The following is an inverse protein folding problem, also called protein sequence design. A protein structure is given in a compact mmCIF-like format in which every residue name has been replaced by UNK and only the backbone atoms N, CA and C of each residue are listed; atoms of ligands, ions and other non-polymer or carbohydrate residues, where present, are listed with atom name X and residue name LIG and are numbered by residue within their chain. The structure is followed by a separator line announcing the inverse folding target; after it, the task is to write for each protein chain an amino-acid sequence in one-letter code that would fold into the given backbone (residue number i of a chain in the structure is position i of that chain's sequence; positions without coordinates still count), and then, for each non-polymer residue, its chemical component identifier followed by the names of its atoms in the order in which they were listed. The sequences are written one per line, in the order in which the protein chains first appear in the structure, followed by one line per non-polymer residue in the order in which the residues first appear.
data_IF_613085286423
#
_entry.id   IF_613085286423
#
_cell.length_a   1.000
_cell.length_b   1.000
_cell.length_c   1.000
_cell.angle_alpha   90.00
_cell.angle_beta   90.00
_cell.angle_gamma   90.00
#
_symmetry.space_group_name_H-M   'P 1'
#
loop_
_entity.id
_entity.type
_entity.pdbx_description
1 polymer ?
#
# COMPACT_ATOMS: atom_id res chain seq x y z
N UNK A 1 -10.54 -13.79 -66.67
CA UNK A 1 -10.65 -12.76 -66.13
C UNK A 1 -10.99 -13.46 -64.80
N UNK A 2 -11.46 -13.18 -63.62
CA UNK A 2 -10.76 -13.82 -62.26
C UNK A 2 -9.91 -14.19 -61.36
N UNK A 3 -8.85 -13.14 -61.25
CA UNK A 3 -8.29 -13.80 -60.09
C UNK A 3 -7.39 -12.88 -59.57
N UNK A 4 -7.76 -11.49 -59.39
CA UNK A 4 -7.30 -9.80 -59.13
C UNK A 4 -7.87 -9.22 -58.04
N UNK A 5 -8.96 -9.39 -58.10
CA UNK A 5 -10.76 -8.82 -56.65
C UNK A 5 -9.69 -9.55 -55.07
N UNK A 6 -9.35 -10.62 -54.72
CA UNK A 6 -9.11 -11.05 -53.79
C UNK A 6 -8.06 -10.40 -52.70
N UNK A 7 -6.98 -10.62 -53.08
CA UNK A 7 -5.80 -10.01 -53.07
C UNK A 7 -5.63 -8.40 -52.52
N UNK A 8 -6.31 -7.31 -53.04
CA UNK A 8 -6.48 -6.04 -53.01
C UNK A 8 -7.47 -6.19 -51.70
N UNK A 9 -8.29 -6.50 -51.61
CA UNK A 9 -9.19 -6.83 -50.51
C UNK A 9 -8.52 -7.37 -49.20
N UNK A 10 -8.12 -7.89 -49.04
CA UNK A 10 -7.12 -8.80 -47.98
C UNK A 10 -6.39 -7.79 -47.57
N UNK A 11 -5.86 -7.14 -48.49
CA UNK A 11 -4.27 -6.12 -47.89
C UNK A 11 -5.02 -5.09 -47.16
N UNK A 12 -6.30 -4.33 -48.15
CA UNK A 12 -6.76 -3.15 -47.27
C UNK A 12 -7.54 -3.42 -45.81
N UNK A 13 -8.21 -5.06 -45.78
CA UNK A 13 -8.45 -5.35 -44.58
C UNK A 13 -7.66 -5.15 -43.65
N UNK A 14 -6.04 -5.74 -43.81
CA UNK A 14 -4.67 -6.25 -43.10
C UNK A 14 -4.37 -4.78 -42.64
N UNK A 15 -4.15 -3.28 -43.62
CA UNK A 15 -3.70 -2.19 -43.29
C UNK A 15 -4.70 -1.56 -42.25
N UNK A 16 -5.76 -1.94 -42.67
CA UNK A 16 -7.24 -1.15 -41.53
C UNK A 16 -7.24 -1.78 -40.41
N UNK A 17 -7.05 -2.88 -39.83
CA UNK A 17 -6.74 -3.27 -38.79
C UNK A 17 -5.08 -3.30 -37.81
N UNK A 18 -4.36 -2.49 -38.92
CA UNK A 18 -2.99 -1.86 -37.97
C UNK A 18 -3.14 -0.54 -37.83
N UNK A 19 -3.75 -0.11 -37.96
CA UNK A 19 -4.74 1.62 -37.87
C UNK A 19 -5.32 1.65 -36.20
N UNK A 20 -5.46 0.89 -35.37
CA UNK A 20 -6.40 0.84 -34.55
C UNK A 20 -5.97 0.09 -33.12
N UNK A 21 -4.67 -0.09 -33.38
CA UNK A 21 -4.11 -0.64 -32.23
C UNK A 21 -2.69 0.34 -31.44
N UNK A 22 -3.17 1.57 -31.46
CA UNK A 22 -2.80 2.68 -30.85
C UNK A 22 -3.24 2.03 -28.88
N UNK A 23 -3.01 0.95 -28.65
CA UNK A 23 -2.82 0.54 -27.20
C UNK A 23 -2.99 2.04 -26.41
N UNK A 24 -3.75 2.82 -25.74
CA UNK A 24 -3.45 4.31 -25.21
C UNK A 24 -2.63 3.56 -24.23
N UNK A 25 -0.93 3.79 -23.80
CA UNK A 25 -0.22 3.41 -22.79
C UNK A 25 -0.99 3.93 -21.63
N UNK A 26 -1.60 3.68 -20.45
CA UNK A 26 -2.01 4.18 -19.61
C UNK A 26 -0.43 5.21 -18.99
N UNK A 27 -0.69 6.06 -18.77
CA UNK A 27 0.23 6.91 -18.23
C UNK A 27 0.75 6.38 -17.11
N UNK A 28 1.99 6.14 -16.96
CA UNK A 28 2.46 5.33 -15.73
C UNK A 28 2.27 6.66 -14.43
N UNK A 29 2.29 5.65 -13.32
CA UNK A 29 1.76 6.37 -12.19
C UNK A 29 2.77 7.07 -11.92
N UNK A 30 2.76 8.47 -11.84
CA UNK A 30 4.15 9.05 -11.15
C UNK A 30 4.70 8.60 -9.73
N UNK A 31 6.21 8.75 -10.03
CA UNK A 31 6.67 8.29 -7.94
C UNK A 31 7.18 9.90 -7.78
N UNK A 32 7.01 9.81 -6.23
CA UNK A 32 7.05 11.09 -5.54
C UNK A 32 8.52 10.29 -4.33
N UNK A 33 9.90 11.03 -4.94
CA UNK A 33 10.70 10.27 -3.87
C UNK A 33 10.71 10.94 -2.52
N UNK A 34 11.05 10.98 -1.70
CA UNK A 34 11.76 11.99 -0.24
C UNK A 34 13.11 11.20 -0.09
N UNK A 35 14.01 11.56 -1.02
CA UNK A 35 15.37 11.08 -1.47
C UNK A 35 16.27 11.17 0.29
N UNK A 36 17.24 10.22 0.42
CA UNK A 36 17.68 10.53 1.57
C UNK A 36 18.84 11.40 2.07
N UNK A 37 19.01 12.45 1.02
CA UNK A 37 19.57 13.61 0.90
C UNK A 37 18.74 14.69 1.86
N UNK A 38 17.31 14.44 1.77
CA UNK A 38 15.98 14.87 1.88
C UNK A 38 15.28 15.55 0.94
N UNK A 39 15.63 15.93 0.01
CA UNK A 39 14.93 16.56 -1.58
C UNK A 39 13.91 15.72 -2.12
N UNK A 40 12.96 16.54 -2.48
CA UNK A 40 11.74 15.83 -3.22
C UNK A 40 11.87 15.62 -4.50
N UNK A 41 11.94 14.39 -5.26
CA UNK A 41 11.81 14.37 -6.68
C UNK A 41 10.77 13.48 -7.20
N UNK A 42 9.41 14.29 -8.31
CA UNK A 42 10.01 16.12 -8.34
C UNK A 42 9.53 16.83 -7.70
N UNK A 43 10.89 18.09 -7.73
CA UNK A 43 10.35 19.37 -6.91
C UNK A 43 9.20 19.76 -6.98
N UNK A 44 8.10 19.67 -8.62
CA UNK A 44 6.92 20.26 -8.19
C UNK A 44 5.97 18.99 -7.66
N UNK A 45 6.22 18.32 -7.12
CA UNK A 45 5.42 17.03 -5.83
C UNK A 45 4.43 18.23 -4.70
N UNK A 46 3.13 17.77 -4.97
CA UNK A 46 2.55 18.78 -3.87
C UNK A 46 2.98 18.52 -2.28
N UNK A 47 4.30 18.39 -1.90
CA UNK A 47 4.95 18.24 -0.33
C UNK A 47 6.02 19.56 -0.11
N UNK A 48 5.58 20.07 0.39
CA UNK A 48 6.86 20.97 1.04
C UNK A 48 7.69 20.77 2.21
N UNK A 49 8.80 20.82 2.68
CA UNK A 49 9.98 20.22 3.24
C UNK A 49 10.08 21.23 4.76
N UNK A 50 9.85 21.60 5.49
CA UNK A 50 10.54 22.21 6.58
C UNK A 50 11.42 20.92 7.63
N UNK A 51 12.90 21.68 7.82
CA UNK A 51 13.53 20.55 8.19
C UNK A 51 13.02 18.72 8.24
N UNK A 52 12.94 17.74 9.18
CA UNK A 52 12.78 16.50 8.81
C UNK A 52 10.59 16.10 8.86
N UNK A 53 10.17 17.55 8.52
CA UNK A 53 8.59 17.15 8.01
C UNK A 53 8.09 17.65 6.58
N UNK A 54 7.58 16.43 6.40
CA UNK A 54 7.29 16.87 4.66
C UNK A 54 5.39 16.75 5.03
N UNK A 55 5.28 18.15 4.61
CA UNK A 55 3.92 18.12 4.21
C UNK A 55 3.42 18.50 3.26
N UNK A 56 2.14 17.29 2.79
CA UNK A 56 1.58 18.32 2.00
C UNK A 56 0.47 18.93 1.41
N UNK A 57 0.69 19.71 0.43
CA UNK A 57 0.32 20.90 0.42
C UNK A 57 -1.01 20.67 -0.84
N UNK A 58 -1.19 19.75 -1.39
CA UNK A 58 -2.45 19.36 -1.80
C UNK A 58 -2.70 17.94 -2.01
N UNK A 59 -3.54 17.42 -2.79
CA UNK A 59 -4.11 15.91 -2.63
C UNK A 59 -2.85 15.35 -4.49
N UNK A 60 -2.50 14.38 -3.71
CA UNK A 60 -1.65 13.71 -5.39
C UNK A 60 -1.96 12.15 -5.73
N UNK A 61 -2.01 12.45 -6.85
CA UNK A 61 -2.24 10.92 -8.01
C UNK A 61 -0.89 10.41 -8.40
N UNK A 62 -0.03 9.74 -7.17
CA UNK A 62 1.27 9.34 -6.93
C UNK A 62 1.53 8.14 -6.51
N UNK A 63 2.97 7.56 -6.24
CA UNK A 63 3.33 6.55 -5.49
C UNK A 63 4.13 7.56 -4.42
N UNK A 64 4.84 7.05 -3.54
CA UNK A 64 5.71 8.06 -2.66
C UNK A 64 6.69 6.78 -2.40
N UNK A 65 8.11 6.84 -2.89
CA UNK A 65 8.68 6.42 -2.32
C UNK A 65 10.21 7.25 -1.22
N UNK A 66 9.90 6.46 0.20
CA UNK A 66 11.13 7.25 0.88
C UNK A 66 12.04 6.70 1.24
N UNK A 67 13.32 7.31 1.24
CA UNK A 67 14.58 6.62 1.31
C UNK A 67 15.31 7.57 2.67
N UNK A 68 14.91 8.47 3.28
CA UNK A 68 15.18 8.86 4.20
C UNK A 68 14.95 8.39 5.73
N UNK A 69 15.35 8.15 6.57
CA UNK A 69 14.83 7.88 8.35
C UNK A 69 14.53 8.72 9.00
N UNK A 70 13.89 8.67 9.88
CA UNK A 70 13.80 9.78 11.20
C UNK A 70 13.06 11.55 10.69
N UNK A 71 11.68 11.06 9.52
CA UNK A 71 11.10 12.20 9.34
C UNK A 71 9.62 11.95 9.53
N UNK A 72 9.10 13.34 9.64
CA UNK A 72 7.32 13.21 9.60
C UNK A 72 6.74 12.95 8.17
N UNK A 73 6.30 12.30 7.72
CA UNK A 73 5.21 12.92 6.53
C UNK A 73 4.04 13.05 6.70
N UNK A 74 3.24 14.59 6.75
CA UNK A 74 2.14 15.10 7.21
C UNK A 74 1.08 15.30 6.45
N UNK A 75 -0.10 14.58 6.38
CA UNK A 75 -0.69 14.35 5.09
C UNK A 75 -1.29 15.62 4.76
N UNK A 76 -1.51 16.50 6.35
CA UNK A 76 -2.74 17.88 6.42
C UNK A 76 -4.17 17.56 6.14
N UNK A 77 -4.27 16.13 5.86
CA UNK A 77 -5.62 16.15 5.74
C UNK A 77 -6.01 15.66 3.85
N UNK A 78 -4.83 15.50 3.63
CA UNK A 78 -4.73 15.74 1.58
C UNK A 78 -4.58 13.89 1.73
N UNK A 79 -5.12 13.89 0.13
CA UNK A 79 -5.70 12.31 -0.09
C UNK A 79 -4.24 12.58 -0.88
N UNK A 80 -3.86 11.14 -0.94
CA UNK A 80 -2.72 10.39 -1.78
C UNK A 80 -3.56 9.06 -2.55
N UNK A 81 -3.96 9.25 -3.54
CA UNK A 81 -4.28 8.48 -4.52
C UNK A 81 -3.80 7.25 -5.45
N UNK A 82 -3.92 5.84 -5.42
CA UNK A 82 -3.64 5.52 -7.14
C UNK A 82 -4.93 5.12 -8.15
N UNK A 83 -4.07 4.56 -9.31
CA UNK A 83 -5.14 4.36 -10.15
C UNK A 83 -6.06 2.45 -9.66
N UNK A 84 -6.11 2.08 -9.17
CA UNK A 84 -6.65 1.18 -8.78
C UNK A 84 -8.30 1.75 -8.41
N UNK A 85 -9.47 0.43 -9.56
CA UNK A 85 -10.61 1.09 -9.32
C UNK A 85 -11.85 0.26 -8.83
N UNK A 86 -11.23 -0.65 -7.87
CA UNK A 86 -12.02 -1.60 -7.37
C UNK A 86 -12.66 -2.96 -8.38
N UNK A 87 -11.58 -3.17 -9.31
CA UNK A 87 -12.09 -4.46 -9.84
C UNK A 87 -10.88 -5.12 -9.66
N UNK A 88 -11.02 -6.02 -8.31
CA UNK A 88 -10.15 -6.64 -8.39
C UNK A 88 -9.29 -7.97 -9.58
N UNK A 89 -8.47 -7.84 -9.78
CA UNK A 89 -7.68 -8.37 -10.53
C UNK A 89 -7.24 -9.97 -9.43
N UNK A 90 -6.98 -11.52 -9.61
CA UNK A 90 -6.65 -11.94 -9.02
C UNK A 90 -5.09 -12.10 -8.35
N UNK A 91 -5.10 -11.00 -7.29
CA UNK A 91 -3.30 -11.19 -7.07
C UNK A 91 -3.19 -11.44 -5.52
N UNK A 92 -2.52 -12.30 -5.96
CA UNK A 92 -1.44 -12.93 -5.10
C UNK A 92 -0.63 -12.20 -4.38
N UNK A 93 -0.70 -11.26 -3.07
CA UNK A 93 0.09 -10.47 -2.51
C UNK A 93 1.63 -11.15 -1.30
N UNK A 94 2.49 -11.44 -1.99
CA UNK A 94 3.51 -11.75 -1.03
C UNK A 94 4.52 -10.84 -0.77
N UNK A 95 4.83 -10.61 0.72
CA UNK A 95 5.52 -9.58 1.48
C UNK A 95 6.94 -9.36 1.02
N UNK A 96 7.63 -9.60 -0.14
CA UNK A 96 8.74 -9.77 -0.44
C UNK A 96 10.18 -8.34 -0.28
N UNK A 97 9.57 -7.32 0.19
CA UNK A 97 9.99 -5.76 0.19
C UNK A 97 10.59 -5.06 -0.78
N UNK A 98 11.75 -4.17 -0.92
CA UNK A 98 11.56 -3.64 -2.31
C UNK A 98 12.13 -4.21 -3.20
N UNK A 99 13.03 -5.41 -2.85
CA UNK A 99 13.60 -6.36 -4.59
C UNK A 99 12.30 -6.77 -5.10
N UNK A 100 11.06 -7.04 -5.21
CA UNK A 100 10.66 -7.91 -5.95
C UNK A 100 10.84 -8.71 -7.16
N UNK A 101 10.82 -9.84 -6.86
CA UNK A 101 11.10 -10.44 -8.94
C UNK A 101 9.87 -10.41 -9.12
N UNK A 102 9.99 -9.59 -10.30
CA UNK A 102 8.55 -9.28 -11.51
C UNK A 102 8.96 -10.74 -12.58
N UNK A 103 8.27 -11.32 -12.18
CA UNK A 103 8.16 -12.83 -13.11
C UNK A 103 7.17 -12.30 -14.54
N UNK A 104 7.21 -11.16 -15.09
CA UNK A 104 6.62 -11.16 -16.17
C UNK A 104 5.10 -11.47 -16.68
N UNK A 105 4.20 -11.96 -15.51
CA UNK A 105 2.99 -12.32 -15.25
C UNK A 105 2.30 -12.03 -14.21
N UNK A 106 2.77 -10.89 -13.25
CA UNK A 106 1.93 -10.66 -11.89
C UNK A 106 2.25 -9.34 -12.24
N UNK A 107 0.54 -8.76 -12.58
CA UNK A 107 0.49 -7.72 -11.86
C UNK A 107 1.25 -6.72 -11.26
N UNK A 108 2.29 -5.57 -11.79
CA UNK A 108 2.73 -5.03 -10.47
C UNK A 108 2.13 -4.40 -9.96
N UNK A 109 2.82 -4.65 -8.37
CA UNK A 109 1.60 -3.99 -7.28
C UNK A 109 1.88 -2.05 -7.28
N UNK A 110 0.97 -1.68 -7.11
CA UNK A 110 0.83 -0.47 -7.18
C UNK A 110 0.44 0.05 -5.20
N UNK A 111 2.15 0.28 -5.01
CA UNK A 111 1.82 0.71 -3.74
C UNK A 111 2.06 2.29 -3.66
N UNK A 112 0.98 3.15 -2.65
CA UNK A 112 0.81 4.04 -2.10
C UNK A 112 1.95 4.74 -1.67
N UNK A 113 2.77 4.47 -0.43
CA UNK A 113 3.74 4.48 0.55
C UNK A 113 4.50 3.34 0.45
N UNK A 114 5.71 3.51 0.04
CA UNK A 114 6.76 2.15 -0.02
C UNK A 114 7.97 2.82 0.65
N UNK A 115 8.51 2.20 1.98
CA UNK A 115 9.65 2.89 2.61
C UNK A 115 11.22 2.09 1.99
N UNK A 116 11.80 2.62 0.72
CA UNK A 116 12.31 1.79 -0.27
C UNK A 116 13.50 1.98 0.11
N UNK A 117 13.98 1.57 0.87
CA UNK A 117 15.43 1.11 1.93
C UNK A 117 15.37 -0.11 2.98
N UNK A 118 15.85 -0.55 3.26
CA UNK A 118 15.62 -1.45 3.94
C UNK A 118 16.35 -0.78 5.29
N UNK A 119 17.52 0.17 5.27
CA UNK A 119 18.02 1.02 6.59
C UNK A 119 17.07 1.90 6.75
N UNK A 120 15.93 2.25 6.36
CA UNK A 120 14.98 3.05 6.53
C UNK A 120 14.23 3.09 7.80
N UNK A 121 14.44 3.99 8.99
CA UNK A 121 13.49 3.66 10.28
C UNK A 121 13.04 5.14 10.73
N UNK A 122 12.31 5.04 11.53
CA UNK A 122 11.60 6.70 12.32
C UNK A 122 11.25 7.20 11.37
N UNK A 123 10.27 6.52 10.89
CA UNK A 123 9.26 7.50 9.96
C UNK A 123 8.27 7.76 10.95
N UNK A 124 7.39 9.15 10.88
CA UNK A 124 6.08 9.29 11.33
C UNK A 124 5.24 9.41 10.16
N UNK A 125 3.84 8.52 9.75
CA UNK A 125 3.29 9.44 8.41
C UNK A 125 2.00 9.57 9.23
N UNK A 126 1.42 11.02 8.89
CA UNK A 126 0.23 10.81 9.47
C UNK A 126 -0.80 12.17 8.91
N UNK A 127 -1.83 12.10 9.06
CA UNK A 127 -3.23 12.69 8.46
C UNK A 127 -3.06 12.72 7.05
N UNK A 128 -2.79 11.37 6.44
CA UNK A 128 -3.10 11.17 5.08
C UNK A 128 -4.57 10.32 5.08
N UNK A 129 -5.13 11.12 3.77
CA UNK A 129 -6.16 9.80 3.32
C UNK A 129 -5.37 9.13 1.88
N UNK A 130 -5.73 7.55 2.30
CA UNK A 130 -4.44 7.18 1.56
C UNK A 130 -5.12 5.90 0.92
N UNK A 131 -5.90 6.24 -0.57
CA UNK A 131 -6.94 5.09 -1.37
C UNK A 131 -6.47 4.72 -2.65
N UNK A 132 -7.04 3.67 -3.36
CA UNK A 132 -6.97 3.30 -4.86
C UNK A 132 -5.41 2.75 -4.95
N UNK A 133 -4.93 2.08 -4.10
CA UNK A 133 -4.22 1.11 -4.19
C UNK A 133 -4.14 -0.20 -4.12
N UNK A 134 -3.36 -1.43 -5.01
CA UNK A 134 -3.14 -2.54 -4.21
C UNK A 134 -2.46 -2.80 -2.84
N UNK A 135 -1.59 -1.91 -2.50
CA UNK A 135 -1.37 -1.83 -1.10
C UNK A 135 -0.70 -0.28 -0.82
N UNK A 136 -2.05 0.01 0.18
CA UNK A 136 -2.23 1.63 0.77
C UNK A 136 -0.96 1.99 1.22
N UNK A 137 -0.29 1.43 1.81
CA UNK A 137 1.19 1.54 2.25
C UNK A 137 1.64 -0.24 2.97
N UNK A 138 3.00 0.32 2.30
CA UNK A 138 3.93 -1.44 3.02
C UNK A 138 5.13 -0.84 4.15
N UNK A 139 4.65 -1.38 5.23
CA UNK A 139 5.70 -0.68 6.41
C UNK A 139 6.20 -2.32 6.36
N UNK A 140 7.54 -2.06 6.04
CA UNK A 140 8.90 -3.74 6.27
C UNK A 140 10.13 -3.56 6.53
N UNK A 141 10.14 -2.07 7.35
CA UNK A 141 11.12 -1.57 7.82
C UNK A 141 10.61 -1.77 9.39
N UNK A 142 11.55 -1.64 10.25
CA UNK A 142 11.29 -1.31 11.65
C UNK A 142 11.53 0.19 12.46
N UNK A 143 10.58 -0.18 13.56
CA UNK A 143 10.87 1.50 13.87
C UNK A 143 9.81 3.15 13.44
N UNK A 144 9.10 2.73 13.01
CA UNK A 144 8.30 3.36 12.56
C UNK A 144 6.86 3.73 13.33
N UNK A 145 6.07 4.93 12.99
CA UNK A 145 5.04 5.21 13.61
C UNK A 145 3.79 5.56 12.11
N UNK A 146 2.91 4.96 12.40
CA UNK A 146 1.59 4.43 11.51
C UNK A 146 0.59 5.42 12.36
N UNK A 147 0.23 6.55 12.03
CA UNK A 147 -0.92 7.25 13.12
C UNK A 147 -1.86 8.51 12.33
N UNK A 148 -3.36 8.40 12.43
CA UNK A 148 -4.60 9.31 12.22
C UNK A 148 -4.72 9.65 10.89
N UNK A 149 -3.94 8.25 10.26
CA UNK A 149 -4.43 8.52 8.78
C UNK A 149 -6.04 7.87 8.29
N UNK A 150 -6.62 7.56 7.58
CA UNK A 150 -7.35 7.05 6.59
C UNK A 150 -7.42 5.83 5.69
N UNK A 151 -7.17 4.64 5.92
CA UNK A 151 -6.66 3.92 4.57
C UNK A 151 -7.67 3.18 4.46
N UNK A 152 -8.46 3.25 2.93
CA UNK A 152 -9.33 3.08 2.36
C UNK A 152 -9.44 2.78 0.96
N UNK A 153 -10.44 1.80 0.45
CA UNK A 153 -10.55 1.70 -0.80
C UNK A 153 -9.41 0.92 -1.99
N UNK A 154 -8.77 0.21 -0.96
CA UNK A 154 -7.34 -0.47 -1.16
C UNK A 154 -7.11 -2.34 -1.47
N UNK A 155 -7.20 -3.06 -2.45
CA UNK A 155 -6.69 -4.49 -1.98
C UNK A 155 -6.33 -4.21 -0.64
N UNK A 156 -5.17 -4.25 -0.41
CA UNK A 156 -4.47 -4.14 0.72
C UNK A 156 -4.55 -3.37 1.82
N UNK A 157 -4.93 -2.09 2.60
CA UNK A 157 -4.96 -0.78 3.40
C UNK A 157 -3.41 -0.71 3.36
N UNK A 158 -3.08 -1.77 4.38
CA UNK A 158 -1.46 -1.69 5.44
C UNK A 158 -0.80 -3.25 5.40
N UNK A 159 0.28 -3.48 4.03
CA UNK A 159 0.56 -4.87 4.34
C UNK A 159 2.12 -4.36 5.42
N UNK A 160 2.25 -5.16 6.58
CA UNK A 160 2.96 -4.90 7.48
C UNK A 160 4.31 -6.38 7.64
N UNK A 161 5.33 -5.43 7.16
CA UNK A 161 6.38 -6.76 7.45
C UNK A 161 7.50 -6.42 8.91
N UNK A 162 7.76 -5.33 9.18
CA UNK A 162 9.02 -4.28 10.03
C UNK A 162 8.66 -4.65 10.91
N UNK A 163 9.63 -5.16 12.06
CA UNK A 163 9.11 -5.79 13.59
C UNK A 163 9.15 -3.92 14.32
N UNK A 164 8.59 -3.83 15.03
CA UNK A 164 8.85 -3.01 16.14
C UNK A 164 7.96 -1.24 15.52
N UNK A 165 7.57 -1.72 14.85
CA UNK A 165 6.35 -0.77 14.45
C UNK A 165 5.04 -0.11 15.35
N UNK A 166 4.64 0.76 14.95
CA UNK A 166 3.25 1.37 15.97
C UNK A 166 2.28 2.06 15.14
N UNK A 167 1.12 1.01 14.76
CA UNK A 167 0.20 1.25 14.03
C UNK A 167 -1.38 1.90 15.20
N UNK A 168 -1.52 2.86 15.05
CA UNK A 168 -2.35 3.68 16.24
C UNK A 168 -2.86 4.72 15.45
N UNK A 169 -4.50 5.07 16.09
CA UNK A 169 -5.32 5.82 15.85
C UNK A 169 -5.89 6.19 13.95
N UNK A 170 -5.82 5.16 13.38
CA UNK A 170 -6.00 5.03 11.75
C UNK A 170 -7.14 4.50 11.53
N UNK A 171 -8.28 4.55 10.50
CA UNK A 171 -8.91 4.58 10.03
C UNK A 171 -8.73 3.60 9.31
N UNK A 172 -9.11 2.13 9.17
CA UNK A 172 -8.82 1.18 8.11
C UNK A 172 -10.05 0.77 7.65
N UNK A 173 -10.59 0.95 6.56
CA UNK A 173 -11.87 0.58 6.25
C UNK A 173 -12.23 0.69 4.31
N UNK A 174 -13.18 -0.11 4.58
CA UNK A 174 -13.18 -0.77 2.82
C UNK A 174 -12.20 -1.00 1.36
N UNK A 175 -11.23 -1.98 2.60
CA UNK A 175 -10.48 -2.50 1.67
C UNK A 175 -10.77 -4.22 2.27
N UNK A 176 -10.68 -4.79 0.63
CA UNK A 176 -10.27 -6.17 0.70
C UNK A 176 -10.14 -6.75 2.00
N UNK A 177 -8.57 -6.52 2.07
CA UNK A 177 -7.70 -6.32 3.29
C UNK A 177 -7.47 -5.81 4.32
N UNK A 178 -7.63 -5.41 5.25
CA UNK A 178 -7.62 -4.21 6.75
C UNK A 178 -5.80 -4.59 6.69
N UNK A 179 -5.14 -4.67 7.09
CA UNK A 179 -3.67 -5.18 7.85
C UNK A 179 -3.21 -6.87 7.13
N UNK A 180 -2.83 -6.76 6.27
CA UNK A 180 -1.92 -8.05 5.53
C UNK A 180 -0.81 -7.99 6.51
N UNK A 181 0.06 -9.08 7.53
CA UNK A 181 1.09 -9.75 7.70
C UNK A 181 1.48 -10.01 7.24
N UNK A 182 2.77 -9.59 6.21
CA UNK A 182 3.39 -10.13 5.28
C UNK A 182 4.43 -10.64 6.11
N UNK A 183 4.39 -12.44 5.72
CA UNK A 183 5.82 -13.35 6.05
C UNK A 183 5.77 -13.76 5.05
N UNK A 184 7.32 -13.82 4.71
CA UNK A 184 8.39 -14.79 3.77
C UNK A 184 8.43 -16.01 4.01
N UNK A 185 8.63 -16.24 4.89
CA UNK A 185 9.10 -17.33 5.28
C UNK A 185 8.37 -17.85 6.72
N UNK A 186 8.27 -19.03 7.45
CA UNK A 186 7.69 -19.34 8.76
C UNK A 186 8.61 -18.97 9.98
N UNK A 187 8.14 -17.86 10.83
CA UNK A 187 9.37 -17.84 12.11
C UNK A 187 9.44 -16.43 12.13
N UNK A 188 9.34 -15.75 10.43
CA UNK A 188 9.55 -14.06 10.38
C UNK A 188 8.27 -13.30 10.61
N UNK A 189 7.48 -13.71 11.52
CA UNK A 189 6.20 -12.54 11.62
C UNK A 189 6.93 -11.73 12.11
N UNK A 190 6.32 -10.68 12.07
CA UNK A 190 6.31 -9.27 12.65
C UNK A 190 6.43 -9.21 13.90
N UNK A 191 7.47 -8.66 14.50
CA UNK A 191 7.40 -9.12 16.23
C UNK A 191 7.40 -7.79 16.93
N UNK A 192 6.89 -6.97 17.86
CA UNK A 192 6.72 -6.39 18.97
C UNK A 192 6.13 -5.03 18.32
N UNK A 193 4.57 -5.36 17.44
CA UNK A 193 3.68 -4.48 16.70
C UNK A 193 2.82 -3.88 17.79
N UNK A 194 2.60 -2.24 18.29
CA UNK A 194 1.79 -1.90 18.78
C UNK A 194 0.41 -1.54 17.90
N UNK A 195 -0.69 -2.23 18.29
CA UNK A 195 -1.15 -1.99 17.49
C UNK A 195 -3.03 -1.49 18.21
N UNK A 196 -3.52 -0.05 18.43
CA UNK A 196 -4.31 0.41 19.39
C UNK A 196 -4.71 1.61 18.99
N UNK A 197 -6.09 2.04 19.00
CA UNK A 197 -7.11 2.67 19.10
C UNK A 197 -7.16 2.79 17.57
N UNK A 198 -7.51 1.94 16.20
CA UNK A 198 -7.56 1.79 15.18
C UNK A 198 -9.02 1.38 14.91
N UNK A 199 -9.47 2.25 14.00
CA UNK A 199 -11.18 2.05 13.52
C UNK A 199 -10.35 0.79 12.05
N UNK A 200 -11.35 -0.43 12.25
CA UNK A 200 -11.60 -1.43 11.31
C UNK A 200 -13.30 -0.87 10.70
N UNK A 201 -13.06 -0.84 10.21
CA UNK A 201 -14.54 -0.47 9.02
C UNK A 201 -15.28 -1.04 8.36
N UNK A 202 -15.81 -2.56 8.11
CA UNK A 202 -16.40 -2.57 6.07
C UNK A 202 -14.88 -2.91 5.74
N UNK A 203 -13.77 -3.90 6.02
CA UNK A 203 -13.37 -4.43 5.02
C UNK A 203 -13.64 -5.94 5.01
N UNK A 204 -13.28 -6.43 4.13
CA UNK A 204 -14.19 -7.65 3.74
C UNK A 204 -13.34 -8.79 4.54
N UNK A 205 -11.60 -8.74 4.97
CA UNK A 205 -11.47 -9.21 5.97
C UNK A 205 -9.99 -8.71 6.94
N UNK A 206 -10.84 -8.16 8.15
CA UNK A 206 -9.62 -7.27 8.79
C UNK A 206 -8.09 -7.82 9.26
N UNK A 207 -8.28 -8.44 9.45
CA UNK A 207 -6.28 -9.09 9.33
C UNK A 207 -6.51 -10.44 8.34
N UNK A 208 -5.23 -10.37 8.03
CA UNK A 208 -5.12 -11.33 6.72
C UNK A 208 -3.40 -11.80 6.90
N UNK A 209 -3.10 -13.00 6.36
CA UNK A 209 -1.86 -13.50 6.46
C UNK A 209 -1.13 -14.84 6.44
N UNK A 210 -0.50 -15.49 6.46
CA UNK A 210 0.04 -16.66 6.87
C UNK A 210 0.37 -16.81 8.26
N UNK A 211 -0.84 -17.01 8.94
CA UNK A 211 -0.96 -17.61 10.34
C UNK A 211 -1.37 -18.91 10.04
N UNK A 212 0.52 -19.81 9.58
CA UNK A 212 0.24 -21.01 9.68
C UNK A 212 -0.01 -21.43 11.19
N UNK A 213 -1.35 -22.48 11.19
CA UNK A 213 -1.72 -23.32 12.26
C UNK A 213 -0.13 -23.56 13.20
N UNK A 214 0.16 -23.17 14.23
CA UNK A 214 1.07 -23.13 15.34
C UNK A 214 1.34 -21.36 15.60
N UNK A 215 0.19 -20.47 16.24
CA UNK A 215 0.16 -19.22 16.88
C UNK A 215 1.33 -19.52 18.03
N UNK A 216 2.68 -19.17 18.13
CA UNK A 216 3.78 -19.22 18.88
C UNK A 216 2.89 -18.70 20.76
N UNK A 217 2.26 -19.53 21.57
CA UNK A 217 1.94 -19.19 22.66
C UNK A 217 2.97 -18.60 23.70
N UNK A 218 4.47 -18.52 23.19
CA UNK A 218 5.21 -18.17 23.75
C UNK A 218 5.53 -16.68 23.68
N UNK A 219 4.85 -16.00 22.41
CA UNK A 219 5.33 -14.75 22.17
C UNK A 219 4.43 -13.64 23.22
N UNK A 220 5.35 -12.59 23.52
CA UNK A 220 4.55 -11.12 24.28
C UNK A 220 3.38 -11.23 23.46
N UNK A 221 1.92 -11.25 23.82
CA UNK A 221 0.86 -10.95 22.73
C UNK A 221 0.76 -9.68 22.19
N UNK A 222 0.70 -9.76 20.82
CA UNK A 222 0.63 -8.29 20.05
C UNK A 222 -0.71 -7.40 21.12
N UNK A 223 -0.21 -6.36 21.57
CA UNK A 223 -0.95 -5.54 22.64
C UNK A 223 -2.03 -4.86 21.23
N UNK A 224 -3.00 -5.26 21.41
CA UNK A 224 -4.56 -4.58 20.88
C UNK A 224 -5.33 -4.01 21.43
N UNK A 225 -4.56 -3.39 22.85
CA UNK A 225 -5.03 -2.64 23.55
C UNK A 225 -3.80 -1.95 24.59
N UNK A 226 -4.00 -0.90 24.92
CA UNK A 226 -3.15 0.01 25.64
C UNK A 226 -3.39 -0.41 27.14
N UNK A 227 -4.03 -1.88 27.34
CA UNK A 227 -4.82 -1.85 29.10
C UNK A 227 -5.82 -1.29 29.31
N UNK A 228 -6.43 -0.59 28.41
CA UNK A 228 -7.47 0.28 28.72
C UNK A 228 -8.73 -0.13 27.75
N UNK A 229 -8.00 0.52 26.55
CA UNK A 229 -9.11 1.14 25.44
C UNK A 229 -7.83 0.08 24.84
N UNK A 230 -9.03 -0.60 23.19
CA UNK A 230 -8.24 -1.30 22.44
C UNK A 230 -8.47 -0.40 20.89
N UNK A 231 -8.92 -1.67 19.87
CA UNK A 231 -9.00 -1.15 18.44
C UNK A 231 -11.07 -1.30 18.10
N UNK A 232 -11.36 -0.50 17.43
CA UNK A 232 -12.80 -1.00 17.28
C UNK A 232 -13.03 -1.48 15.81
N UNK A 233 -13.93 -2.47 15.82
CA UNK A 233 -14.28 -3.34 14.64
C UNK A 233 -15.66 -3.13 14.57
N UNK A 234 -15.81 -3.10 13.38
CA UNK A 234 -17.34 -3.18 12.68
C UNK A 234 -18.17 -4.28 12.58
N UNK A 235 -17.34 -5.42 12.74
CA UNK A 235 -18.06 -6.80 12.67
C UNK A 235 -18.37 -7.39 14.40
N UNK A 236 -17.58 -6.22 15.63
CA UNK A 236 -17.92 -6.93 16.48
C UNK A 236 -19.20 -6.69 17.43
N UNK A 237 -19.57 -8.16 17.49
CA UNK A 237 -21.38 -8.09 18.37
C UNK A 237 -21.31 -7.83 19.93
N UNK A 238 -20.43 -7.41 20.57
CA UNK A 238 -20.60 -7.18 21.90
C UNK A 238 -20.14 -8.45 22.76
N UNK A 239 -19.27 -9.17 21.99
CA UNK A 239 -19.43 -10.52 22.63
C UNK A 239 -17.67 -10.51 22.82
N UNK A 240 -17.07 -10.85 23.92
CA UNK A 240 -15.78 -11.11 24.00
C UNK A 240 -15.81 -12.55 24.32
N UNK A 241 -15.16 -13.75 23.22
CA UNK A 241 -14.85 -14.60 24.08
C UNK A 241 -13.60 -15.20 24.94
N UNK A 242 -14.12 -15.36 26.13
CA UNK A 242 -12.95 -15.43 27.06
C UNK A 242 -11.87 -16.70 26.92
#
# INVERSE_FOLDING_TARGET
MKKIVATTLIFSLLVANLLFAAASAQPALPTIYIRDDGSIDPLTAPIRRDGNIYTFTGAAFARICVQRSNITIDGAGYTLRGPYNGTATDVWIIGQGAEQPTNGTLVPWVIGIDFGRADVNGLTIKNLNIKNFSIGMYVWTENNTVTGNAVSENIVGILLSGCNNAITRNYIGKNDMGIFFGVNQLGNEPLNITLTHNSFVDNDVHFSGCFCEGYNTTEPMHTWDDGKEGNFWSDYNGTDTD
#
